data_IF_251023405328
#
_entry.id   IF_251023405328
#
_cell.length_a   1.000
_cell.length_b   1.000
_cell.length_c   1.000
_cell.angle_alpha   90.00
_cell.angle_beta   90.00
_cell.angle_gamma   90.00
#
_symmetry.space_group_name_H-M   'P 1'
#
loop_
_entity.id
_entity.type
_entity.pdbx_description
1 polymer ?
#
# COMPACT_ATOMS: atom_id res chain seq x y z
N UNK A 1 -19.11 12.21 50.00
CA UNK A 1 -18.68 11.57 48.70
C UNK A 1 -18.09 12.39 47.40
N UNK A 2 -18.99 13.08 47.40
CA UNK A 2 -18.34 14.29 45.95
C UNK A 2 -17.01 14.78 45.92
N UNK A 3 -16.76 15.24 47.21
CA UNK A 3 -15.09 16.10 47.15
C UNK A 3 -14.26 15.15 46.92
N UNK A 4 -14.11 13.93 47.16
CA UNK A 4 -13.64 12.57 47.38
C UNK A 4 -12.90 12.20 45.49
N UNK A 5 -14.66 12.41 44.91
CA UNK A 5 -14.53 12.06 43.82
C UNK A 5 -13.98 13.11 42.86
N UNK A 6 -14.21 14.30 42.86
CA UNK A 6 -13.53 15.19 42.67
C UNK A 6 -11.98 15.82 42.30
N UNK A 7 -11.31 14.68 44.05
CA UNK A 7 -10.32 15.20 43.74
C UNK A 7 -9.08 13.99 43.46
N UNK A 8 -9.99 12.76 42.71
CA UNK A 8 -9.67 11.39 42.67
C UNK A 8 -9.23 12.01 41.30
N UNK A 9 -10.64 12.65 40.31
CA UNK A 9 -10.69 13.28 38.96
C UNK A 9 -9.53 14.00 38.69
N UNK A 10 -8.96 15.43 39.08
CA UNK A 10 -8.23 15.89 39.12
C UNK A 10 -6.73 15.55 38.94
N UNK A 11 -6.36 14.54 40.19
CA UNK A 11 -5.05 13.45 39.85
C UNK A 11 -5.03 12.67 38.90
N UNK A 12 -6.36 12.25 38.58
CA UNK A 12 -5.56 11.60 37.16
C UNK A 12 -6.19 12.11 35.61
N UNK A 13 -6.43 13.67 35.64
CA UNK A 13 -5.84 14.62 34.90
C UNK A 13 -4.93 15.32 34.66
N UNK A 14 -3.85 15.04 35.97
CA UNK A 14 -2.67 15.54 35.97
C UNK A 14 -1.77 14.49 35.99
N UNK A 15 -2.00 13.37 36.33
CA UNK A 15 -1.22 11.96 35.77
C UNK A 15 -1.16 12.12 33.84
N UNK A 16 -2.30 11.97 33.74
CA UNK A 16 -2.75 12.04 32.30
C UNK A 16 -1.87 12.94 31.70
N UNK A 17 -1.84 14.18 31.99
CA UNK A 17 -1.31 15.19 31.34
C UNK A 17 0.34 15.22 31.11
N UNK A 18 0.68 14.88 32.82
CA UNK A 18 2.12 14.60 32.84
C UNK A 18 2.67 13.21 31.95
N UNK A 19 1.63 11.92 31.97
CA UNK A 19 2.01 11.29 30.83
C UNK A 19 2.19 12.01 29.47
N UNK A 20 1.23 12.27 29.05
CA UNK A 20 1.40 13.12 27.68
C UNK A 20 2.51 14.40 27.31
N UNK A 21 3.05 14.84 28.44
CA UNK A 21 3.86 15.67 28.66
C UNK A 21 5.38 14.78 28.54
N UNK A 22 5.46 13.81 28.73
CA UNK A 22 6.62 12.82 29.10
C UNK A 22 6.70 12.16 27.60
N UNK A 23 5.30 12.07 27.15
CA UNK A 23 5.57 11.55 25.70
C UNK A 23 6.08 11.94 24.85
N UNK A 24 5.76 13.31 24.80
CA UNK A 24 6.18 14.57 23.79
C UNK A 24 7.63 14.94 23.85
N UNK A 25 8.22 14.96 25.18
CA UNK A 25 9.82 15.02 26.13
C UNK A 25 10.50 14.04 25.44
N UNK A 26 10.14 12.84 25.32
CA UNK A 26 10.78 11.68 25.09
C UNK A 26 10.06 10.94 23.42
N UNK A 27 9.57 12.08 22.91
CA UNK A 27 9.38 12.06 21.20
C UNK A 27 10.86 12.17 20.64
N UNK A 28 11.56 11.18 19.69
CA UNK A 28 12.87 11.46 19.13
C UNK A 28 11.84 11.64 17.71
N UNK A 29 12.84 13.26 16.92
CA UNK A 29 12.63 13.28 15.45
C UNK A 29 12.80 11.95 15.26
N UNK A 30 11.52 11.53 13.80
CA UNK A 30 12.21 10.35 12.75
C UNK A 30 13.47 11.03 12.03
N UNK A 31 14.18 9.78 11.89
CA UNK A 31 15.25 10.29 11.01
C UNK A 31 15.31 10.27 9.66
N UNK A 32 15.89 11.63 9.25
CA UNK A 32 15.80 12.15 7.59
C UNK A 32 16.02 10.85 7.14
N UNK A 33 14.99 10.75 6.21
CA UNK A 33 14.99 9.58 4.83
C UNK A 33 15.68 10.35 3.50
N UNK A 34 16.97 10.29 3.40
CA UNK A 34 17.56 11.19 2.54
C UNK A 34 16.90 10.89 1.18
N UNK A 35 15.77 9.71 0.47
CA UNK A 35 15.48 9.47 -0.26
C UNK A 35 14.01 10.27 -0.59
N UNK A 36 13.45 10.63 0.42
CA UNK A 36 12.36 11.38 0.51
C UNK A 36 12.55 13.07 0.51
N UNK A 37 13.99 13.04 0.63
CA UNK A 37 14.59 14.75 0.55
C UNK A 37 14.96 15.32 -1.15
N UNK A 38 14.10 16.35 -1.16
CA UNK A 38 13.94 16.84 -2.30
C UNK A 38 13.92 18.34 -2.36
N UNK A 39 14.28 19.11 -3.28
CA UNK A 39 14.05 20.33 -3.58
C UNK A 39 12.65 20.83 -4.21
N UNK A 40 12.17 19.93 -5.06
CA UNK A 40 11.19 19.78 -5.73
C UNK A 40 9.92 18.91 -4.73
N UNK A 41 8.16 19.07 -5.29
CA UNK A 41 7.78 17.69 -5.18
C UNK A 41 8.41 16.58 -5.86
N UNK A 42 7.99 15.35 -5.05
CA UNK A 42 8.31 13.96 -5.61
C UNK A 42 7.05 13.45 -6.70
N UNK A 43 6.81 12.90 -7.67
CA UNK A 43 6.37 12.37 -8.44
C UNK A 43 6.17 10.61 -7.66
N UNK A 44 5.51 10.51 -7.25
CA UNK A 44 5.03 9.17 -6.32
C UNK A 44 4.06 8.64 -7.82
N UNK A 45 4.48 7.37 -7.74
CA UNK A 45 3.44 6.67 -9.33
C UNK A 45 2.84 5.22 -8.61
N UNK A 46 1.75 5.72 -7.59
CA UNK A 46 0.47 5.00 -7.44
C UNK A 46 0.12 3.86 -8.22
N UNK A 47 1.20 2.40 -7.54
CA UNK A 47 0.98 1.52 -8.02
C UNK A 47 1.65 0.93 -9.74
N UNK A 48 2.41 2.02 -9.74
CA UNK A 48 2.93 2.07 -11.24
C UNK A 48 2.26 3.73 -11.97
N UNK A 49 2.08 3.05 -13.38
CA UNK A 49 1.53 4.32 -14.13
C UNK A 49 0.15 3.51 -14.28
N UNK A 50 -0.61 4.47 -14.35
CA UNK A 50 -2.09 3.98 -14.40
C UNK A 50 -2.48 3.91 -15.94
N UNK A 51 -1.61 4.18 -17.03
CA UNK A 51 -1.29 3.65 -18.53
C UNK A 51 -1.10 2.20 -18.61
N UNK A 52 -1.31 1.38 -17.78
CA UNK A 52 -0.74 -0.11 -17.37
C UNK A 52 -1.50 -0.67 -16.10
N UNK A 53 -1.42 -2.35 -16.33
CA UNK A 53 -2.44 -2.92 -15.38
C UNK A 53 -1.65 -2.45 -13.71
N UNK A 54 -2.56 -2.03 -12.85
CA UNK A 54 -1.62 -1.19 -12.11
C UNK A 54 -0.89 -2.49 -11.08
N UNK A 55 0.11 -2.31 -10.05
CA UNK A 55 0.93 -3.40 -9.30
C UNK A 55 1.97 -4.69 -10.62
N UNK A 56 1.91 -4.18 -11.23
CA UNK A 56 3.05 -5.20 -12.57
C UNK A 56 4.24 -4.35 -12.84
N UNK A 57 5.02 -5.25 -13.22
CA UNK A 57 6.19 -4.26 -13.92
C UNK A 57 6.23 -3.54 -14.80
N UNK A 58 5.17 -4.07 -15.63
CA UNK A 58 4.68 -3.09 -16.93
C UNK A 58 4.49 -1.83 -16.57
N UNK A 59 3.55 -1.50 -15.74
CA UNK A 59 3.24 -0.49 -15.05
C UNK A 59 4.28 0.10 -14.28
N UNK A 60 5.75 -0.54 -13.30
CA UNK A 60 6.31 0.07 -12.84
C UNK A 60 7.82 0.79 -13.94
N UNK A 61 7.83 -0.13 -15.08
CA UNK A 61 8.18 0.05 -16.55
C UNK A 61 8.22 1.64 -16.96
N UNK A 62 6.82 1.53 -16.93
CA UNK A 62 6.18 2.91 -17.81
C UNK A 62 6.01 3.81 -16.74
N UNK A 63 5.95 3.98 -15.40
CA UNK A 63 6.12 5.26 -14.33
C UNK A 63 7.97 5.36 -14.37
N UNK A 64 8.55 4.93 -14.60
CA UNK A 64 10.13 5.35 -14.62
C UNK A 64 10.17 6.08 -15.91
N UNK A 65 9.84 5.50 -16.85
CA UNK A 65 9.61 6.03 -18.53
C UNK A 65 9.08 7.41 -18.60
N UNK A 66 8.45 7.52 -17.71
CA UNK A 66 7.43 9.06 -17.47
C UNK A 66 8.41 9.86 -16.26
N UNK A 67 9.17 9.66 -15.80
CA UNK A 67 10.04 10.35 -14.56
C UNK A 67 9.83 10.23 -13.56
N UNK A 68 9.23 9.22 -13.26
CA UNK A 68 8.33 8.81 -11.91
C UNK A 68 9.88 8.69 -10.88
N UNK A 69 9.71 9.84 -9.73
CA UNK A 69 10.70 9.82 -8.61
C UNK A 69 10.50 8.65 -7.81
N UNK A 70 9.49 8.10 -7.59
CA UNK A 70 9.13 6.84 -6.55
C UNK A 70 8.26 5.54 -7.36
N UNK A 71 8.36 4.74 -6.92
CA UNK A 71 7.28 3.65 -7.59
C UNK A 71 6.46 3.40 -6.10
N UNK A 72 5.33 3.45 -6.15
CA UNK A 72 4.43 2.79 -4.95
C UNK A 72 3.46 1.34 -5.25
N UNK A 73 3.88 0.89 -4.20
CA UNK A 73 3.12 -0.64 -4.37
C UNK A 73 2.53 -1.25 -3.51
N UNK A 74 1.63 -1.98 -3.13
CA UNK A 74 1.01 -2.33 -1.93
C UNK A 74 1.46 -3.84 -1.95
N UNK A 75 1.24 -4.47 -0.90
CA UNK A 75 1.63 -6.01 -0.82
C UNK A 75 0.57 -7.01 0.07
N UNK A 76 0.69 -8.06 -0.23
CA UNK A 76 -0.04 -9.72 0.63
C UNK A 76 0.94 -10.33 1.00
N UNK A 77 0.68 -11.42 1.83
CA UNK A 77 1.21 -12.33 1.78
C UNK A 77 0.77 -13.48 1.66
N UNK A 78 1.20 -14.82 0.65
CA UNK A 78 0.67 -15.57 -0.19
C UNK A 78 0.22 -16.61 1.18
N UNK A 79 -0.39 -18.04 0.87
CA UNK A 79 -0.85 -19.12 1.75
C UNK A 79 0.58 -19.69 2.46
N UNK A 80 1.50 -19.88 1.27
CA UNK A 80 2.52 -19.98 1.34
C UNK A 80 3.81 -19.38 1.86
N UNK A 81 3.37 -18.05 2.54
CA UNK A 81 4.30 -17.15 3.58
C UNK A 81 4.88 -16.15 2.15
N UNK A 82 5.06 -16.33 0.88
CA UNK A 82 5.73 -15.45 -0.16
C UNK A 82 4.87 -14.40 -0.17
N UNK A 83 5.93 -13.09 -0.39
CA UNK A 83 5.00 -11.68 -0.31
C UNK A 83 4.99 -11.16 -2.05
N UNK A 84 3.78 -10.60 -2.13
CA UNK A 84 3.26 -10.32 -3.95
C UNK A 84 2.39 -8.90 -3.56
N UNK A 85 2.99 -8.50 -4.83
CA UNK A 85 2.51 -6.96 -5.29
C UNK A 85 1.23 -7.11 -5.68
N UNK A 86 0.36 -7.04 -4.92
CA UNK A 86 -1.20 -6.56 -5.12
C UNK A 86 -1.79 -5.70 -4.24
N UNK A 87 -3.07 -4.58 -4.70
CA UNK A 87 -3.89 -3.94 -3.00
C UNK A 87 -4.81 -4.42 -2.50
N UNK A 88 -5.71 -5.29 -3.71
CA UNK A 88 -6.71 -5.84 -2.91
C UNK A 88 -6.72 -7.21 -2.13
N UNK A 89 -7.19 -7.55 -1.38
CA UNK A 89 -7.29 -9.24 -0.14
C UNK A 89 -7.76 -10.20 -0.94
N UNK A 90 -8.31 -9.72 -2.06
CA UNK A 90 -8.64 -10.73 -3.47
C UNK A 90 -8.24 -10.68 -4.75
N UNK A 91 -7.90 -11.65 -5.53
CA UNK A 91 -8.05 -11.49 -7.07
C UNK A 91 -8.64 -10.68 -7.91
N UNK A 92 -9.89 -10.54 -7.73
CA UNK A 92 -11.16 -10.58 -8.23
C UNK A 92 -10.88 -9.55 -8.93
N UNK A 93 -10.50 -8.57 -8.74
CA UNK A 93 -10.64 -7.43 -9.11
C UNK A 93 -9.51 -7.02 -10.69
N UNK A 94 -8.40 -7.63 -10.11
CA UNK A 94 -7.24 -6.83 -11.06
C UNK A 94 -6.81 -8.35 -12.08
N UNK A 95 -7.34 -9.51 -11.71
CA UNK A 95 -7.20 -10.81 -12.61
C UNK A 95 -7.68 -11.78 -12.88
N UNK A 96 -8.33 -12.65 -13.72
CA UNK A 96 -9.09 -13.46 -14.30
C UNK A 96 -9.74 -14.72 -12.99
N UNK A 97 -9.26 -14.70 -12.29
CA UNK A 97 -8.78 -15.82 -10.83
C UNK A 97 -9.86 -14.62 -9.55
N UNK A 98 -10.69 -15.57 -8.47
CA UNK A 98 -11.59 -15.38 -7.58
C UNK A 98 -10.58 -16.24 -6.27
N UNK A 99 -10.77 -15.16 -5.31
CA UNK A 99 -10.87 -15.56 -3.86
C UNK A 99 -9.50 -14.46 -3.03
N UNK A 100 -9.37 -14.88 -1.76
CA UNK A 100 -8.25 -14.08 -1.21
C UNK A 100 -6.64 -14.21 -1.47
N UNK A 101 -5.98 -13.78 -2.09
CA UNK A 101 -4.45 -13.98 -2.23
C UNK A 101 -3.84 -14.87 -1.04
N UNK A 102 -4.24 -14.48 0.49
CA UNK A 102 -4.02 -15.36 1.24
C UNK A 102 -4.71 -16.86 1.69
N UNK A 103 -4.93 -17.06 0.49
CA UNK A 103 -5.52 -18.64 0.40
C UNK A 103 -5.10 -19.28 -1.43
N UNK A 104 -4.02 -18.75 -1.46
CA UNK A 104 -3.40 -19.06 -3.10
C UNK A 104 -2.00 -19.26 -2.60
N UNK A 105 -1.20 -19.92 -3.17
CA UNK A 105 0.10 -20.32 -3.10
C UNK A 105 1.14 -19.40 -3.68
N UNK A 106 1.45 -18.76 -4.17
CA UNK A 106 2.49 -18.26 -4.89
C UNK A 106 2.82 -18.50 -6.56
N UNK A 107 2.46 -19.87 -6.59
CA UNK A 107 2.46 -21.40 -7.93
C UNK A 107 1.09 -20.50 -8.21
N UNK A 108 0.11 -20.55 -7.36
CA UNK A 108 -1.38 -20.61 -8.15
C UNK A 108 -1.63 -19.20 -8.66
N UNK A 109 -1.06 -18.05 -7.98
CA UNK A 109 -0.95 -16.99 -8.10
C UNK A 109 -0.40 -16.62 -9.42
N UNK A 110 0.75 -17.01 -9.67
CA UNK A 110 1.42 -16.89 -11.04
C UNK A 110 0.81 -17.19 -12.07
N UNK A 111 -0.20 -18.00 -12.01
CA UNK A 111 -1.14 -18.55 -13.03
C UNK A 111 -2.61 -17.73 -13.57
N UNK A 112 -2.46 -16.42 -12.88
CA UNK A 112 -3.80 -15.21 -12.57
C UNK A 112 -3.39 -14.14 -14.12
N UNK A 113 -4.01 -13.86 -14.61
CA UNK A 113 -3.52 -12.86 -15.70
C UNK A 113 -4.04 -11.40 -15.20
N UNK A 114 -3.08 -10.93 -14.42
CA UNK A 114 -3.10 -9.66 -13.83
C UNK A 114 -3.61 -8.16 -15.07
N UNK A 115 -3.40 -8.79 -16.33
CA UNK A 115 -3.54 -7.57 -17.53
C UNK A 115 -4.93 -8.36 -17.57
N UNK A 116 -6.09 -8.57 -17.14
CA UNK A 116 -7.18 -9.37 -18.03
C UNK A 116 -8.30 -8.42 -17.87
N UNK A 117 -8.27 -7.39 -17.27
CA UNK A 117 -9.15 -6.62 -16.67
C UNK A 117 -8.85 -4.94 -17.16
N UNK A 118 -7.41 -5.03 -17.74
CA UNK A 118 -6.96 -3.82 -17.61
C UNK A 118 -7.57 -2.95 -18.78
N UNK A 119 -8.26 -2.03 -19.11
CA UNK A 119 -8.63 -1.23 -20.30
C UNK A 119 -8.82 0.22 -20.37
N UNK A 120 -7.49 1.06 -21.22
CA UNK A 120 -7.46 2.47 -21.26
C UNK A 120 -8.22 3.50 -21.99
N UNK A 121 -9.53 2.38 -22.77
CA UNK A 121 -10.54 2.79 -23.37
C UNK A 121 -11.90 2.71 -22.82
N UNK A 122 -12.28 2.17 -21.33
CA UNK A 122 -13.36 2.08 -20.96
C UNK A 122 -14.12 0.82 -21.37
N UNK A 123 -13.13 -0.16 -21.67
CA UNK A 123 -14.00 -2.09 -21.57
C UNK A 123 -14.00 -1.87 -23.57
N UNK A 124 -13.52 -1.31 -24.02
CA UNK A 124 -13.33 -1.21 -25.80
C UNK A 124 -12.53 -2.81 -26.27
N UNK A 125 -10.78 -2.20 -25.65
CA UNK A 125 -10.12 -3.01 -25.97
C UNK A 125 -9.43 -3.84 -24.02
N UNK A 126 -8.70 -4.66 -24.44
CA UNK A 126 -7.84 -5.52 -23.25
C UNK A 126 -6.84 -5.60 -23.93
N UNK A 127 -5.38 -4.15 -23.92
CA UNK A 127 -4.39 -4.88 -24.74
C UNK A 127 -3.18 -5.54 -23.55
N UNK A 128 -3.62 -5.81 -23.12
CA UNK A 128 -2.37 -6.71 -21.40
C UNK A 128 -2.85 -8.49 -21.56
N UNK A 129 -4.25 -8.43 -21.89
CA UNK A 129 -4.79 -9.55 -21.57
C UNK A 129 -4.32 -10.86 -22.64
N UNK A 130 -4.33 -11.63 -21.93
CA UNK A 130 -3.10 -12.95 -22.18
C UNK A 130 -1.80 -12.76 -22.71
N UNK A 131 -1.60 -11.15 -21.99
CA UNK A 131 0.15 -11.49 -22.69
C UNK A 131 1.49 -12.04 -21.44
N UNK A 132 0.84 -13.01 -20.50
CA UNK A 132 1.71 -13.08 -19.36
C UNK A 132 2.08 -12.33 -18.08
N UNK A 133 0.97 -11.11 -18.14
CA UNK A 133 1.22 -10.31 -17.32
C UNK A 133 0.53 -10.77 -15.82
N UNK A 134 1.46 -11.01 -14.63
CA UNK A 134 1.55 -11.41 -13.63
C UNK A 134 1.44 -10.45 -12.36
N UNK A 135 0.89 -11.58 -10.88
CA UNK A 135 1.35 -10.74 -10.14
C UNK A 135 2.59 -11.03 -9.67
#
# INVERSE_FOLDING_TARGET
>A
MRKKLGTILLIAALALAMLAGLRFATAHPRPDKPYLTSDRPLVMAHRGAGLAPENTLVAFQKALDLGADVLELDVHATKDGEIVVIHDETVDRTTDGRGAVKDFTLEELKRLDAGYHFTPDGGVTYPYRGRGITI
#
